data_IF_320871689974
#
_entry.id   IF_320871689974
#
_cell.length_a   1.000
_cell.length_b   1.000
_cell.length_c   1.000
_cell.angle_alpha   90.00
_cell.angle_beta   90.00
_cell.angle_gamma   90.00
#
_symmetry.space_group_name_H-M   'P 1'
#
loop_
_entity.id
_entity.type
_entity.pdbx_description
1 polymer ?
#
# COMPACT_ATOMS: atom_id res chain seq x y z
N UNK A 1 -19.91 11.79 52.75
CA UNK A 1 -20.03 10.53 52.07
C UNK A 1 -20.82 10.95 50.37
N UNK A 2 -22.25 11.22 50.05
CA UNK A 2 -22.84 11.67 49.11
C UNK A 2 -22.16 12.42 47.62
N UNK A 3 -21.49 13.66 48.41
CA UNK A 3 -20.62 14.38 47.72
C UNK A 3 -19.36 13.69 46.96
N UNK A 4 -18.74 13.06 47.50
CA UNK A 4 -17.36 12.20 47.10
C UNK A 4 -17.82 11.09 46.09
N UNK A 5 -19.20 10.36 46.12
CA UNK A 5 -19.02 9.66 45.36
C UNK A 5 -19.67 10.37 43.84
N UNK A 6 -20.66 11.31 44.47
CA UNK A 6 -20.84 12.27 43.07
C UNK A 6 -19.78 13.03 42.31
N UNK A 7 -18.40 13.24 42.63
CA UNK A 7 -17.29 14.01 42.41
C UNK A 7 -16.93 12.55 41.50
N UNK A 8 -16.39 11.36 42.02
CA UNK A 8 -16.37 10.20 41.37
C UNK A 8 -16.84 9.83 40.21
N UNK A 9 -18.44 9.95 39.90
CA UNK A 9 -18.93 9.22 39.04
C UNK A 9 -18.88 10.83 38.09
N UNK A 10 -18.42 11.45 38.28
CA UNK A 10 -18.04 12.68 37.19
C UNK A 10 -16.57 12.51 36.61
N UNK A 11 -16.09 12.64 37.33
CA UNK A 11 -14.46 12.29 37.44
C UNK A 11 -14.51 10.78 36.01
N UNK A 12 -15.12 9.74 36.28
CA UNK A 12 -15.45 8.63 35.36
C UNK A 12 -15.80 9.08 34.41
N UNK A 13 -16.98 9.77 34.06
CA UNK A 13 -18.15 10.14 32.96
C UNK A 13 -16.82 11.18 31.91
N UNK A 14 -16.12 12.11 32.50
CA UNK A 14 -15.27 12.38 32.21
C UNK A 14 -13.94 11.76 31.31
N UNK A 15 -13.47 11.18 31.95
CA UNK A 15 -12.75 10.41 31.50
C UNK A 15 -13.37 9.52 30.24
N UNK A 16 -14.44 8.75 30.30
CA UNK A 16 -15.39 8.28 28.98
C UNK A 16 -15.23 9.17 28.44
N UNK A 17 -15.50 10.24 28.42
CA UNK A 17 -15.66 11.30 27.48
C UNK A 17 -14.39 12.06 26.56
N UNK A 18 -13.37 11.90 27.56
CA UNK A 18 -12.05 11.48 27.09
C UNK A 18 -11.34 10.49 26.35
N UNK A 19 -11.58 9.32 26.59
CA UNK A 19 -11.39 8.18 26.05
C UNK A 19 -11.81 8.10 24.67
N UNK A 20 -13.26 8.54 24.46
CA UNK A 20 -13.64 8.89 22.77
C UNK A 20 -13.73 9.94 22.33
N UNK A 21 -12.97 10.81 22.93
CA UNK A 21 -12.45 12.18 22.36
C UNK A 21 -10.99 12.18 21.53
N UNK A 22 -10.61 11.06 22.35
CA UNK A 22 -8.90 10.60 21.62
C UNK A 22 -8.81 9.95 21.28
N UNK A 23 -9.53 8.73 20.91
CA UNK A 23 -10.34 7.84 20.19
C UNK A 23 -10.77 8.35 18.78
N UNK A 24 -10.79 9.85 18.84
CA UNK A 24 -11.88 10.55 17.55
C UNK A 24 -11.03 11.48 17.08
N UNK A 25 -9.27 11.16 17.32
CA UNK A 25 -8.30 11.81 16.86
C UNK A 25 -8.46 11.08 15.25
N UNK A 26 -9.62 11.50 14.51
CA UNK A 26 -10.10 11.02 13.23
C UNK A 26 -9.04 10.15 12.36
N UNK A 27 -9.10 8.64 12.39
CA UNK A 27 -8.37 8.02 11.76
C UNK A 27 -8.29 8.84 10.76
N UNK A 28 -6.85 8.98 9.62
CA UNK A 28 -6.58 8.96 8.37
C UNK A 28 -7.20 8.25 7.10
N UNK A 29 -8.18 8.61 6.60
CA UNK A 29 -8.18 8.07 5.33
C UNK A 29 -7.18 7.20 4.58
N UNK A 30 -6.83 5.84 4.38
CA UNK A 30 -5.47 5.15 3.71
C UNK A 30 -5.81 4.87 2.53
N UNK A 31 -5.21 5.38 1.29
CA UNK A 31 -5.02 4.81 -0.09
C UNK A 31 -3.88 3.97 -0.07
N UNK A 32 -4.03 2.71 -0.34
CA UNK A 32 -2.55 1.97 -1.11
C UNK A 32 -2.68 1.42 -2.31
N UNK A 33 -1.43 2.15 -3.58
CA UNK A 33 -1.13 1.47 -4.34
C UNK A 33 0.17 0.95 -4.61
N UNK A 34 -0.01 0.35 -5.63
CA UNK A 34 0.83 -0.81 -5.66
C UNK A 34 1.34 -1.70 -6.39
N UNK A 35 2.12 -2.97 -5.66
CA UNK A 35 2.45 -4.42 -6.64
C UNK A 35 1.98 -5.81 -5.58
N UNK A 36 2.51 -6.81 -4.93
CA UNK A 36 2.15 -7.68 -4.39
C UNK A 36 2.47 -7.14 -2.94
N UNK A 37 3.68 -6.17 -2.97
CA UNK A 37 3.97 -6.42 -1.85
C UNK A 37 2.78 -5.71 -0.55
N UNK A 38 1.76 -5.42 -1.07
CA UNK A 38 0.91 -4.45 -0.23
C UNK A 38 -0.77 -4.77 -0.91
N UNK A 39 -0.36 -5.63 -2.13
CA UNK A 39 -1.70 -6.43 -1.97
C UNK A 39 -2.76 -7.06 -1.10
N UNK A 40 -3.94 -6.83 -0.64
CA UNK A 40 -4.30 -7.24 0.14
C UNK A 40 -5.97 -8.17 -0.11
N UNK A 41 -5.56 -8.84 -1.67
CA UNK A 41 -6.66 -9.49 -2.33
C UNK A 41 -7.35 -8.59 -3.74
N UNK A 42 -7.12 -7.79 -4.19
CA UNK A 42 -7.63 -7.49 -5.38
C UNK A 42 -7.80 -8.55 -6.77
N UNK A 43 -6.27 -8.65 -6.49
CA UNK A 43 -5.96 -10.42 -7.65
C UNK A 43 -7.26 -11.57 -7.41
N UNK A 44 -7.38 -11.86 -6.30
CA UNK A 44 -8.15 -12.78 -6.04
C UNK A 44 -9.90 -12.69 -6.76
N UNK A 45 -10.24 -11.63 -7.51
CA UNK A 45 -11.24 -11.36 -8.40
C UNK A 45 -10.63 -11.61 -9.79
N UNK A 46 -9.23 -11.33 -9.86
CA UNK A 46 -9.03 -11.64 -11.38
C UNK A 46 -9.01 -12.93 -12.17
N UNK A 47 -9.05 -13.16 -13.20
CA UNK A 47 -8.48 -14.32 -13.70
C UNK A 47 -7.00 -14.31 -14.06
N UNK A 48 -5.98 -14.26 -13.10
CA UNK A 48 -4.54 -14.38 -13.08
C UNK A 48 -3.75 -15.20 -12.43
N UNK A 49 -2.85 -15.81 -12.58
CA UNK A 49 -1.66 -16.85 -11.71
C UNK A 49 -1.32 -15.82 -10.94
N UNK A 50 -1.40 -14.52 -10.48
CA UNK A 50 -0.48 -13.13 -9.35
C UNK A 50 -1.20 -13.84 -8.26
N UNK A 51 -1.78 -14.94 -7.61
CA UNK A 51 -2.81 -14.68 -6.39
C UNK A 51 -2.33 -15.02 -5.54
N UNK A 52 -2.94 -15.33 -4.21
CA UNK A 52 -2.09 -14.98 -2.98
C UNK A 52 -3.48 -15.51 -1.87
N UNK A 53 -4.38 -16.54 -2.36
CA UNK A 53 -5.49 -16.96 -1.75
C UNK A 53 -5.48 -18.48 -1.64
N UNK A 54 -4.55 -19.30 -1.72
CA UNK A 54 -4.28 -20.23 -1.42
C UNK A 54 -2.89 -20.38 -0.49
N UNK A 55 -2.56 -21.82 0.23
CA UNK A 55 -1.36 -21.96 1.52
C UNK A 55 -0.18 -21.80 0.40
N UNK A 56 1.23 -21.30 1.53
CA UNK A 56 1.00 -21.13 2.63
C UNK A 56 0.26 -20.03 3.02
N UNK A 57 0.29 -19.09 2.08
CA UNK A 57 0.20 -17.58 2.86
C UNK A 57 -1.54 -17.37 3.96
N UNK A 58 -1.42 -16.74 4.96
CA UNK A 58 -2.06 -16.05 5.83
C UNK A 58 -2.22 -17.07 6.74
N UNK A 59 -0.95 -18.34 7.14
CA UNK A 59 -0.40 -19.34 8.14
C UNK A 59 -0.35 -18.50 9.55
N UNK A 60 -0.01 -17.13 9.56
CA UNK A 60 0.50 -16.76 10.67
C UNK A 60 -0.61 -15.55 10.80
N UNK A 61 -1.44 -15.23 9.90
CA UNK A 61 -2.88 -14.32 10.12
C UNK A 61 -3.61 -15.25 11.34
N UNK A 62 -4.63 -14.54 12.38
CA UNK A 62 -5.32 -14.42 12.82
C UNK A 62 -6.64 -15.83 12.83
N UNK A 63 -6.89 -15.64 11.48
CA UNK A 63 -7.86 -16.68 10.90
C UNK A 63 -7.09 -17.93 10.68
N UNK A 64 -5.77 -17.62 10.18
CA UNK A 64 -4.96 -18.97 9.80
C UNK A 64 -5.19 -19.76 8.56
N UNK A 65 -6.04 -18.47 7.44
CA UNK A 65 -6.96 -18.78 6.05
C UNK A 65 -6.02 -17.65 5.55
N UNK A 66 -5.83 -18.05 3.97
CA UNK A 66 -5.41 -17.37 2.90
C UNK A 66 -6.24 -16.18 3.03
N UNK A 67 -5.30 -15.18 2.87
CA UNK A 67 -6.16 -14.08 3.13
C UNK A 67 -6.17 -12.80 2.00
N UNK A 68 -5.16 -13.13 0.89
CA UNK A 68 -4.93 -12.28 -0.64
C UNK A 68 -3.31 -11.48 -0.17
N UNK A 69 -3.34 -11.50 0.96
CA UNK A 69 -1.90 -11.08 1.14
C UNK A 69 -0.63 -11.79 0.60
N UNK A 70 0.52 -11.37 -0.07
CA UNK A 70 1.81 -12.30 -0.17
C UNK A 70 2.53 -12.45 0.77
N UNK A 71 1.79 -12.62 1.96
CA UNK A 71 2.54 -12.84 3.32
C UNK A 71 2.15 -14.26 4.30
N UNK A 72 2.59 -14.33 5.10
CA UNK A 72 2.12 -15.33 6.19
C UNK A 72 1.17 -14.78 7.11
N UNK A 73 0.67 -13.34 7.07
CA UNK A 73 0.14 -12.65 8.19
C UNK A 73 -0.38 -11.00 7.88
N UNK A 74 0.09 -9.91 8.40
CA UNK A 74 -0.14 -8.90 7.82
C UNK A 74 0.85 -8.37 6.99
N UNK A 75 0.57 -7.10 6.10
CA UNK A 75 1.60 -6.77 5.00
C UNK A 75 1.71 -5.36 5.91
N UNK A 76 2.66 -4.57 4.58
CA UNK A 76 3.17 -3.07 5.35
C UNK A 76 1.76 -2.15 5.82
N UNK A 77 0.56 -2.39 4.91
CA UNK A 77 -0.44 -1.42 4.73
C UNK A 77 -1.53 -1.94 6.18
N UNK A 78 -1.61 -3.02 6.65
CA UNK A 78 -1.89 -3.51 8.08
C UNK A 78 -1.51 -2.86 9.09
N UNK A 79 -0.09 -2.94 8.81
CA UNK A 79 0.45 -2.13 9.94
C UNK A 79 0.27 -0.76 10.18
N UNK A 80 0.62 -0.46 9.19
CA UNK A 80 -0.03 1.10 9.08
C UNK A 80 -1.31 1.42 9.26
N UNK A 81 -2.11 1.20 9.06
CA UNK A 81 -3.59 0.92 9.53
C UNK A 81 -3.22 0.64 11.06
N UNK A 82 -2.95 0.00 11.73
CA UNK A 82 -3.21 -0.35 12.94
C UNK A 82 -2.56 0.91 13.49
N UNK A 83 -1.08 1.21 13.39
CA UNK A 83 -0.29 2.32 14.08
C UNK A 83 -1.23 3.71 13.33
N UNK A 84 -1.92 3.90 12.75
CA UNK A 84 -2.48 5.13 12.44
C UNK A 84 -4.01 4.95 13.41
N UNK A 85 -4.80 3.91 13.93
CA UNK A 85 -5.42 3.54 15.23
C UNK A 85 -6.92 3.36 13.60
N UNK A 86 -6.88 2.97 12.46
CA UNK A 86 -7.60 2.80 11.50
C UNK A 86 -7.59 1.55 11.44
N UNK A 87 -8.91 0.63 10.49
CA UNK A 87 -9.21 -0.50 10.47
C UNK A 87 -8.27 -1.35 9.25
N UNK A 88 -7.62 -2.39 8.65
CA UNK A 88 -7.34 -2.52 7.63
C UNK A 88 -8.45 -1.97 6.26
N UNK A 89 -7.75 -1.28 5.36
CA UNK A 89 -8.63 -1.15 4.25
C UNK A 89 -8.91 -2.35 3.78
N UNK A 90 -10.08 -2.40 2.78
CA UNK A 90 -10.06 -3.14 1.91
C UNK A 90 -9.86 -3.28 0.63
N UNK A 91 -9.23 -4.77 -0.18
CA UNK A 91 -9.35 -4.36 -1.91
C UNK A 91 -10.50 -3.81 -2.42
N UNK A 92 -9.79 -2.85 -3.29
CA UNK A 92 -11.07 -1.95 -3.92
C UNK A 92 -11.85 -3.10 -4.41
N UNK A 93 -11.92 -4.22 -4.88
CA UNK A 93 -12.78 -5.42 -5.72
C UNK A 93 -13.76 -5.78 -4.65
N UNK A 94 -13.11 -5.87 -3.91
CA UNK A 94 -13.91 -6.18 -2.50
C UNK A 94 -15.37 -6.15 -2.50
N UNK A 95 -16.44 -6.85 -2.78
CA UNK A 95 -17.99 -6.62 -2.41
C UNK A 95 -18.20 -5.91 -1.12
N UNK A 96 -17.51 -6.24 -0.13
CA UNK A 96 -17.58 -5.62 1.34
C UNK A 96 -17.05 -3.86 1.34
N UNK A 97 -16.53 -3.65 0.78
CA UNK A 97 -15.96 -2.14 0.34
C UNK A 97 -17.40 -1.11 0.07
N UNK A 98 -18.11 -0.88 0.85
CA UNK A 98 -19.28 -0.17 0.81
C UNK A 98 -19.71 0.27 1.61
N UNK A 99 -20.56 1.39 1.79
CA UNK A 99 -21.37 2.30 3.19
C UNK A 99 -20.07 3.11 3.80
N UNK A 100 -20.06 2.90 5.17
CA UNK A 100 -19.08 3.35 5.77
C UNK A 100 -17.83 2.74 5.54
N UNK A 101 -17.48 2.04 5.07
CA UNK A 101 -15.95 1.35 5.32
C UNK A 101 -15.36 1.96 4.23
N UNK A 102 -15.91 2.47 3.11
CA UNK A 102 -15.62 3.90 1.79
C UNK A 102 -14.58 4.80 2.56
N UNK A 103 -14.85 4.87 3.77
CA UNK A 103 -14.19 6.47 4.14
C UNK A 103 -12.93 5.77 5.35
N UNK A 104 -12.89 5.07 5.05
CA UNK A 104 -11.58 4.39 5.96
C UNK A 104 -10.82 4.33 4.57
N UNK A 105 -11.06 4.20 3.49
CA UNK A 105 -9.90 4.21 2.38
C UNK A 105 -9.89 2.51 1.41
N UNK A 106 -9.61 2.74 0.62
CA UNK A 106 -9.18 1.31 -0.07
C UNK A 106 -7.73 1.34 -0.42
N UNK A 107 -7.79 -0.39 -0.40
CA UNK A 107 -6.44 -0.76 -1.64
C UNK A 107 -6.76 -1.08 -2.81
N UNK A 108 -5.69 -0.35 -3.70
CA UNK A 108 -6.04 -0.38 -4.84
C UNK A 108 -4.89 -0.89 -5.53
N UNK A 109 -3.97 -1.94 -5.13
CA UNK A 109 -2.45 -2.32 -5.55
C UNK A 109 -3.03 -3.75 -5.91
N UNK A 110 -2.39 -4.29 -6.43
CA UNK A 110 -1.96 -5.69 -7.53
C UNK A 110 -1.40 -6.11 -7.63
N UNK A 111 -0.65 -7.32 -7.38
CA UNK A 111 0.31 -7.94 -7.72
C UNK A 111 0.65 -8.39 -8.93
N UNK A 112 2.22 -8.41 -9.18
CA UNK A 112 2.93 -8.31 -10.83
C UNK A 112 2.91 -7.45 -11.59
N UNK A 113 2.43 -6.62 -10.95
CA UNK A 113 2.42 -5.16 -11.57
C UNK A 113 3.55 -4.11 -11.28
N UNK A 114 4.06 -3.75 -12.63
CA UNK A 114 5.48 -2.62 -12.45
C UNK A 114 5.32 -1.44 -12.46
N UNK A 115 6.11 -0.50 -12.66
CA UNK A 115 6.42 0.99 -12.73
C UNK A 115 5.55 0.91 -14.34
N UNK A 116 6.46 0.18 -15.00
CA UNK A 116 5.88 0.19 -16.48
C UNK A 116 5.38 -0.45 -16.48
N UNK A 117 4.32 -0.29 -17.69
CA UNK A 117 2.57 -1.27 -17.96
C UNK A 117 3.03 -2.18 -18.80
N UNK A 118 4.18 -2.57 -18.96
CA UNK A 118 4.71 -3.70 -20.28
C UNK A 118 5.29 -4.60 -19.16
N UNK A 119 5.57 -4.41 -17.93
CA UNK A 119 5.90 -5.58 -16.39
C UNK A 119 4.75 -5.77 -16.24
N UNK A 120 4.70 -7.38 -16.13
CA UNK A 120 3.99 -8.47 -15.16
C UNK A 120 3.18 -8.90 -16.42
N UNK A 121 3.22 -9.06 -17.71
CA UNK A 121 2.23 -9.67 -18.56
C UNK A 121 2.54 -11.15 -18.69
N UNK A 122 3.24 -11.44 -18.08
CA UNK A 122 3.28 -13.01 -17.75
C UNK A 122 2.11 -13.32 -16.97
N UNK A 123 1.65 -12.38 -16.12
CA UNK A 123 0.26 -12.94 -14.90
C UNK A 123 -1.14 -12.28 -15.71
N UNK A 124 -0.99 -12.23 -16.94
CA UNK A 124 -2.42 -12.17 -17.93
C UNK A 124 -3.25 -11.27 -16.95
N UNK A 125 -4.42 -10.83 -16.50
CA UNK A 125 -4.89 -10.11 -15.50
C UNK A 125 -4.12 -9.11 -14.53
N UNK A 126 -4.00 -8.25 -15.07
CA UNK A 126 -3.25 -7.29 -13.37
C UNK A 126 -3.74 -6.32 -14.04
N UNK A 127 -4.12 -5.35 -12.10
CA UNK A 127 -4.65 -3.94 -12.19
C UNK A 127 -3.30 -2.97 -12.80
N UNK A 128 -3.13 -2.66 -13.77
CA UNK A 128 -1.76 -1.91 -14.11
C UNK A 128 -2.30 -0.65 -13.16
N UNK A 129 -0.75 0.68 -13.16
CA UNK A 129 -1.03 1.76 -12.60
C UNK A 129 -2.25 2.89 -13.08
N UNK A 130 -2.42 2.55 -14.56
CA UNK A 130 -3.22 3.37 -14.98
C UNK A 130 -4.78 2.94 -14.82
N UNK A 131 -5.21 1.78 -14.56
CA UNK A 131 -6.31 1.41 -13.68
C UNK A 131 -6.70 1.58 -12.10
N UNK A 132 -5.49 1.18 -11.57
CA UNK A 132 -5.54 1.30 -10.31
C UNK A 132 -5.95 3.12 -10.08
N UNK A 133 -5.40 3.82 -10.52
CA UNK A 133 -5.85 5.51 -10.57
C UNK A 133 -7.21 5.64 -10.99
N UNK A 134 -7.92 4.93 -12.06
CA UNK A 134 -8.95 5.19 -12.48
C UNK A 134 -10.18 4.73 -11.50
N UNK A 135 -9.48 3.15 -10.67
CA UNK A 135 -9.97 3.00 -9.43
C UNK A 135 -10.46 3.84 -8.25
N UNK A 136 -8.96 4.99 -8.42
CA UNK A 136 -9.26 5.89 -7.07
C UNK A 136 -10.24 6.76 -7.79
N UNK A 137 -10.57 7.05 -9.50
CA UNK A 137 -11.72 8.03 -9.55
C UNK A 137 -12.51 7.19 -9.52
N UNK A 138 -13.17 6.08 -9.80
CA UNK A 138 -14.44 5.49 -9.61
C UNK A 138 -14.91 5.47 -7.69
N UNK A 139 -13.82 5.42 -7.11
CA UNK A 139 -13.69 4.97 -5.82
C UNK A 139 -14.28 6.75 -5.53
N UNK A 140 -13.93 8.00 -6.15
CA UNK A 140 -13.95 9.28 -5.51
C UNK A 140 -15.39 9.63 -5.51
N UNK A 141 -15.87 8.82 -7.29
CA UNK A 141 -17.67 9.39 -7.11
C UNK A 141 -18.49 8.53 -6.36
N UNK A 142 -18.12 7.26 -5.38
CA UNK A 142 -18.60 6.45 -4.76
C UNK A 142 -18.73 7.27 -3.63
N UNK A 143 -17.64 7.54 -3.14
CA UNK A 143 -17.56 8.86 -1.80
C UNK A 143 -18.19 9.87 -1.89
N UNK A 144 -18.24 10.32 -3.05
CA UNK A 144 -19.25 11.91 -3.05
C UNK A 144 -20.84 11.32 -3.15
N UNK A 145 -21.41 10.35 -3.40
CA UNK A 145 -22.31 9.80 -3.26
C UNK A 145 -22.98 9.93 -1.89
N UNK A 146 -21.90 9.53 -1.05
CA UNK A 146 -22.42 9.04 0.40
C UNK A 146 -22.04 10.55 1.25
N UNK A 147 -20.76 11.28 1.10
CA UNK A 147 -20.60 12.57 1.54
C UNK A 147 -20.61 14.26 1.01
N UNK A 148 -20.78 13.79 -0.16
CA UNK A 148 -20.59 15.01 -1.06
C UNK A 148 -19.55 15.09 -1.58
N UNK A 149 -19.74 16.13 -2.76
CA UNK A 149 -18.20 16.60 -3.72
C UNK A 149 -17.02 16.96 -2.54
N UNK A 150 -17.72 17.84 -1.95
CA UNK A 150 -16.47 18.80 -1.40
C UNK A 150 -15.75 18.18 -0.52
N UNK A 151 -16.89 17.51 0.77
CA UNK A 151 -16.32 16.40 1.48
C UNK A 151 -15.62 15.37 1.00
N UNK A 152 -15.94 14.93 -0.05
CA UNK A 152 -14.60 14.15 -0.76
C UNK A 152 -13.41 14.86 -1.26
N UNK A 153 -13.31 15.70 -2.09
CA UNK A 153 -11.99 16.23 -2.25
C UNK A 153 -10.87 16.55 -1.39
N UNK A 154 -12.02 16.99 0.20
CA UNK A 154 -10.79 17.11 1.36
C UNK A 154 -10.94 15.93 2.42
N UNK A 155 -11.65 14.76 2.24
CA UNK A 155 -11.07 13.42 2.78
C UNK A 155 -10.10 13.10 1.68
N UNK A 156 -9.67 12.81 0.13
CA UNK A 156 -8.87 12.72 -0.30
C UNK A 156 -7.44 13.65 0.10
N UNK A 157 -7.55 15.07 -0.22
CA UNK A 157 -6.29 15.72 0.18
C UNK A 157 -5.93 15.09 1.74
N UNK A 158 -6.77 15.16 2.50
CA UNK A 158 -6.28 14.79 3.90
C UNK A 158 -6.08 13.43 3.99
N UNK A 159 -5.96 12.64 3.47
CA UNK A 159 -5.79 11.18 3.21
C UNK A 159 -4.48 10.77 3.72
N UNK A 160 -4.14 9.59 3.57
CA UNK A 160 -2.45 9.09 3.72
C UNK A 160 -2.59 8.48 2.60
N UNK A 161 -1.34 8.21 1.88
CA UNK A 161 -1.19 7.73 0.51
C UNK A 161 0.00 6.38 0.33
N UNK A 162 -0.13 5.28 0.46
CA UNK A 162 1.06 4.37 0.25
C UNK A 162 1.38 3.90 -1.40
N UNK A 163 2.64 4.19 -1.59
CA UNK A 163 2.81 3.79 -3.14
C UNK A 163 3.90 3.07 -3.20
N UNK A 164 3.96 1.52 -3.43
CA UNK A 164 5.18 0.69 -3.85
C UNK A 164 4.93 -0.35 -5.23
N UNK A 165 6.52 0.09 -6.07
CA UNK A 165 6.90 -0.42 -7.24
C UNK A 165 7.98 -0.43 -7.53
N UNK A 166 8.33 -1.37 -8.60
CA UNK A 166 9.77 -1.33 -9.27
C UNK A 166 10.57 -2.05 -9.11
N UNK A 167 10.01 -2.67 -7.61
CA UNK A 167 10.78 -4.46 -7.57
C UNK A 167 10.04 -5.59 -9.26
N UNK A 168 9.29 -5.27 -9.41
CA UNK A 168 9.10 -6.09 -10.79
C UNK A 168 9.39 -5.96 -11.96
N UNK A 169 9.79 -5.02 -12.18
CA UNK A 169 10.62 -4.00 -13.48
C UNK A 169 12.38 -4.22 -13.15
N UNK A 170 12.68 -4.63 -12.42
CA UNK A 170 14.17 -5.56 -12.75
C UNK A 170 14.03 -6.69 -12.07
N UNK A 171 12.97 -7.77 -11.89
CA UNK A 171 13.14 -8.98 -11.63
C UNK A 171 12.45 -9.64 -12.72
N UNK A 172 11.43 -8.82 -13.79
CA UNK A 172 10.95 -9.84 -14.80
C UNK A 172 12.26 -9.37 -15.78
N UNK A 173 12.38 -7.69 -15.71
CA UNK A 173 13.61 -7.83 -17.13
C UNK A 173 14.86 -8.33 -16.87
N UNK A 174 15.39 -8.36 -15.88
CA UNK A 174 16.84 -8.50 -15.85
C UNK A 174 17.45 -9.43 -15.13
N UNK A 175 16.74 -9.74 -14.37
CA UNK A 175 17.19 -11.23 -13.21
C UNK A 175 16.48 -12.77 -13.56
N UNK A 176 15.01 -12.49 -14.16
CA UNK A 176 14.82 -13.77 -14.25
C UNK A 176 14.63 -13.87 -15.94
N UNK A 177 14.02 -13.40 -16.62
CA UNK A 177 14.22 -13.18 -18.25
C UNK A 177 15.16 -13.12 -18.66
N UNK A 178 16.41 -14.32 -19.26
CA UNK A 178 17.86 -13.76 -19.74
C UNK A 178 17.20 -13.29 -21.18
N UNK A 179 17.84 -12.52 -21.44
CA UNK A 179 17.48 -11.40 -22.59
C UNK A 179 16.14 -10.59 -23.07
N UNK A 180 15.59 -10.56 -21.77
CA UNK A 180 14.57 -9.54 -22.22
C UNK A 180 14.50 -8.61 -23.20
N UNK A 181 13.54 -8.08 -23.65
CA UNK A 181 13.40 -6.91 -24.64
C UNK A 181 13.74 -5.59 -24.15
N UNK A 182 13.78 -5.32 -22.50
CA UNK A 182 14.19 -4.27 -22.09
C UNK A 182 16.22 -4.49 -21.32
N UNK A 183 16.33 -5.58 -21.23
CA UNK A 183 17.61 -5.76 -21.09
C UNK A 183 18.60 -5.89 -22.56
N UNK A 184 18.06 -6.14 -23.54
CA UNK A 184 18.65 -5.92 -24.99
C UNK A 184 18.31 -4.31 -25.26
N UNK A 185 17.63 -3.33 -24.68
CA UNK A 185 17.45 -2.08 -24.83
C UNK A 185 18.13 -0.81 -24.56
N UNK A 186 18.33 -1.33 -23.22
CA UNK A 186 19.36 -0.60 -22.16
C UNK A 186 20.04 -1.49 -21.46
N UNK A 187 21.34 -0.69 -21.07
CA UNK A 187 21.96 -1.23 -19.93
C UNK A 187 21.65 -0.67 -18.70
N UNK A 188 21.74 -1.37 -17.56
CA UNK A 188 21.37 -1.91 -16.43
C UNK A 188 21.44 -0.02 -15.90
N UNK A 189 22.40 0.82 -16.13
CA UNK A 189 22.26 2.30 -15.20
C UNK A 189 21.41 3.18 -16.02
N UNK A 190 21.22 2.99 -17.42
CA UNK A 190 20.39 3.61 -18.14
C UNK A 190 18.43 3.41 -17.78
N UNK A 191 18.70 1.96 -17.67
CA UNK A 191 17.01 1.50 -17.43
C UNK A 191 16.29 2.04 -15.96
N UNK A 192 17.44 2.04 -15.20
CA UNK A 192 17.42 2.94 -13.75
C UNK A 192 16.69 4.16 -13.95
N UNK A 193 17.35 4.85 -14.61
CA UNK A 193 17.01 6.32 -15.17
C UNK A 193 15.82 6.72 -15.83
N UNK A 194 15.65 5.57 -16.81
CA UNK A 194 14.00 5.22 -17.32
C UNK A 194 13.37 5.02 -15.70
N UNK A 195 13.31 4.02 -15.64
CA UNK A 195 12.02 3.67 -14.50
C UNK A 195 11.70 4.65 -13.70
N UNK A 196 13.03 5.50 -12.71
CA UNK A 196 12.84 6.36 -11.89
C UNK A 196 12.12 7.59 -13.15
N UNK A 197 12.69 7.98 -14.30
CA UNK A 197 11.67 9.07 -14.67
C UNK A 197 10.17 8.80 -15.07
N UNK A 198 9.91 7.49 -15.52
CA UNK A 198 7.85 6.92 -15.36
C UNK A 198 7.59 7.00 -14.16
N UNK A 199 8.25 6.40 -12.32
CA UNK A 199 7.55 6.43 -11.44
C UNK A 199 7.31 7.82 -11.29
N UNK A 200 8.27 9.04 -11.19
CA UNK A 200 7.90 10.32 -11.07
C UNK A 200 6.73 10.93 -11.85
N UNK A 201 6.24 10.52 -13.38
CA UNK A 201 5.12 10.54 -14.12
C UNK A 201 4.16 10.08 -12.64
N UNK A 202 4.32 8.90 -12.50
CA UNK A 202 3.06 8.17 -11.46
C UNK A 202 2.55 9.52 -10.71
N UNK A 203 3.63 9.70 -10.01
CA UNK A 203 3.41 10.30 -8.43
C UNK A 203 3.22 11.39 -8.61
N UNK A 204 3.24 12.32 -10.13
CA UNK A 204 2.61 13.77 -10.22
C UNK A 204 1.71 13.16 -10.70
N UNK A 205 0.74 12.20 -11.13
CA UNK A 205 -0.66 11.99 -11.73
C UNK A 205 -1.41 11.80 -10.37
N UNK A 206 -0.78 10.86 -9.61
CA UNK A 206 -1.34 11.02 -7.70
C UNK A 206 -1.75 12.04 -7.07
N UNK A 207 -0.93 13.70 -7.71
CA UNK A 207 -0.81 14.37 -6.83
C UNK A 207 -2.02 15.23 -7.91
N UNK A 208 -1.82 15.05 -8.73
CA UNK A 208 -3.03 15.67 -9.85
C UNK A 208 -4.28 14.54 -9.03
N UNK A 209 -4.67 13.72 -8.93
CA UNK A 209 -5.74 12.88 -8.39
C UNK A 209 -6.80 13.54 -7.16
N UNK A 210 -5.74 14.82 -6.11
CA UNK A 210 -6.02 14.68 -5.12
C UNK A 210 -5.22 14.39 -4.28
N UNK A 211 -4.06 13.30 -4.26
CA UNK A 211 -3.28 12.70 -2.81
C UNK A 211 -2.28 14.13 -2.44
N UNK A 212 -2.07 14.36 -1.25
CA UNK A 212 -1.45 15.66 -0.72
C UNK A 212 0.16 14.58 -0.02
N UNK A 213 -0.16 13.95 0.98
CA UNK A 213 0.67 12.76 1.59
C UNK A 213 1.04 11.49 1.44
N UNK A 214 1.92 11.39 0.57
CA UNK A 214 2.46 10.17 -0.32
C UNK A 214 3.42 9.70 0.23
N UNK A 215 3.61 8.45 0.77
CA UNK A 215 4.88 7.60 1.52
C UNK A 215 5.37 6.67 -0.43
N UNK A 216 6.29 6.59 -0.03
CA UNK A 216 6.55 6.22 -1.25
C UNK A 216 8.13 4.90 -1.03
N UNK A 217 8.22 3.42 -1.42
CA UNK A 217 9.04 2.77 -0.89
C UNK A 217 10.38 3.39 -1.56
N UNK A 218 10.72 3.88 -2.94
CA UNK A 218 11.79 4.01 -3.54
C UNK A 218 12.27 5.61 -2.59
N UNK A 219 11.51 6.60 -2.01
CA UNK A 219 12.03 7.51 -1.20
C UNK A 219 12.45 6.95 0.32
N UNK A 220 12.27 5.40 0.56
CA UNK A 220 12.88 5.21 1.79
C UNK A 220 14.20 4.08 1.47
N UNK A 221 14.84 4.36 0.91
CA UNK A 221 16.23 3.98 0.57
C UNK A 221 16.05 2.53 0.33
N UNK A 222 14.62 1.39 0.17
CA UNK A 222 14.57 -0.44 0.23
C UNK A 222 14.93 -0.18 -1.30
N UNK A 223 14.68 0.36 -2.34
CA UNK A 223 15.11 0.28 -3.44
C UNK A 223 16.77 0.69 -3.83
N UNK A 224 16.89 1.33 -2.83
CA UNK A 224 18.77 1.04 -2.58
C UNK A 224 19.65 0.37 -2.08
N UNK A 225 18.84 -0.85 -1.30
CA UNK A 225 18.97 -1.44 -0.41
C UNK A 225 18.67 -2.43 -1.28
N UNK A 226 17.37 -3.00 -1.78
CA UNK A 226 16.98 -4.05 -2.97
C UNK A 226 18.04 -4.31 -3.78
N UNK A 227 18.36 -2.90 -4.80
CA UNK A 227 19.33 -2.95 -5.39
C UNK A 227 20.93 -3.28 -5.16
N UNK A 228 21.13 -2.95 -4.14
CA UNK A 228 22.67 -3.32 -3.37
C UNK A 228 22.43 -4.98 -2.87
N UNK A 229 21.78 -5.73 -2.34
CA UNK A 229 21.70 -7.07 -2.41
C UNK A 229 21.87 -7.59 -3.16
N UNK A 230 20.70 -7.38 -4.51
CA UNK A 230 20.66 -8.02 -5.71
C UNK A 230 21.51 -7.45 -6.51
N UNK A 231 22.33 -6.65 -6.62
CA UNK A 231 23.40 -6.18 -8.05
C UNK A 231 24.81 -6.82 -7.43
N UNK A 232 24.89 -6.58 -5.74
CA UNK A 232 26.76 -6.67 -5.44
C UNK A 232 25.99 -7.33 -4.07
N UNK A 233 26.31 -9.27 -4.09
CA UNK A 233 26.26 -10.01 -2.77
C UNK A 233 27.19 -9.58 -1.94
N UNK A 234 28.51 -8.69 -1.98
CA UNK A 234 29.38 -8.87 -1.24
C UNK A 234 29.28 -7.57 -1.01
N UNK A 235 28.43 -6.47 -0.89
CA UNK A 235 27.92 -4.79 -0.82
C UNK A 235 27.28 -5.10 0.72
N UNK A 236 27.19 -5.90 1.12
CA UNK A 236 26.21 -6.55 2.30
C UNK A 236 27.87 -5.94 3.91
N UNK A 237 28.95 -6.40 3.62
CA UNK A 237 29.90 -5.89 4.37
C UNK A 237 30.16 -3.95 4.10
N UNK A 238 29.38 -3.70 3.20
CA UNK A 238 29.67 -2.17 3.29
C UNK A 238 28.50 -1.52 3.57
N UNK A 239 27.53 -1.99 4.10
CA UNK A 239 26.33 -1.66 4.78
C UNK A 239 26.65 -0.34 5.85
N UNK A 240 26.37 1.14 6.11
CA UNK A 240 26.41 1.98 6.83
C UNK A 240 25.62 1.08 8.18
N UNK A 241 25.97 1.89 9.28
CA UNK A 241 24.96 2.00 10.39
C UNK A 241 23.68 2.12 10.21
N UNK A 242 23.73 3.14 9.39
CA UNK A 242 22.25 3.75 9.11
C UNK A 242 21.55 2.86 8.40
N UNK A 243 22.19 2.25 7.04
CA UNK A 243 21.41 1.26 6.37
C UNK A 243 20.78 0.26 7.03
N UNK A 244 21.50 -0.11 8.25
CA UNK A 244 20.86 -1.15 8.83
C UNK A 244 19.70 -1.40 10.00
N UNK A 245 19.49 -0.17 10.85
CA UNK A 245 18.75 0.36 11.37
C UNK A 245 17.50 0.67 10.53
N UNK A 246 17.70 0.01 9.12
CA UNK A 246 16.21 0.09 8.51
C UNK A 246 15.68 -1.25 8.02
N UNK A 247 16.56 -2.16 8.92
CA UNK A 247 16.23 -3.54 8.47
C UNK A 247 15.53 -4.14 10.11
N UNK A 248 14.42 -4.72 9.74
CA UNK A 248 13.51 -5.21 10.86
C UNK A 248 14.52 -6.03 12.10
N UNK A 249 14.62 -5.58 13.31
CA UNK A 249 15.32 -6.22 14.20
C UNK A 249 14.60 -7.61 14.74
N UNK A 250 15.11 -8.78 14.62
CA UNK A 250 14.76 -10.13 15.29
C UNK A 250 14.08 -9.87 16.47
#
# INVERSE_FOLDING_TARGET
>A
MATLKSQAMFLFLALLMLKNVALQAHARTFFVFGDSLVDNGNNNYLATTARADNRPYGIDYPTRRPTGRFSNGLNIPDLISEAIGAESTLPYLSPMLTGQKLLVGANFASAGVGVLNDTGAQFANIIRMPTQMANLEQYKRRVSDIIGPQETEKLISQSLTLVTLGGNDFVNNYYLVPFSARSRQFALPNYVVYVVSEYRKILMRLYELGLRRTISTERSGVVRLLVSIFVNPASISSLTPEDMDLLPRR
#
